data_IF_929970928683
#
_entry.id   IF_929970928683
#
_cell.length_a   1.000
_cell.length_b   1.000
_cell.length_c   1.000
_cell.angle_alpha   90.00
_cell.angle_beta   90.00
_cell.angle_gamma   90.00
#
_symmetry.space_group_name_H-M   'P 1'
#
loop_
_entity.id
_entity.type
_entity.pdbx_description
1 polymer ?
#
# COMPACT_ATOMS: atom_id res chain seq x y z
N UNK A 1 -23.97 -15.27 13.53
CA UNK A 1 -22.67 -15.82 13.04
C UNK A 1 -21.71 -15.30 13.01
N UNK A 2 -20.04 -15.04 13.90
CA UNK A 2 -19.22 -13.90 13.65
C UNK A 2 -18.42 -13.93 12.48
N UNK A 3 -17.98 -13.30 11.34
CA UNK A 3 -17.35 -13.76 10.01
C UNK A 3 -15.83 -13.08 10.60
N UNK A 4 -14.84 -14.08 10.04
CA UNK A 4 -13.73 -13.72 10.13
C UNK A 4 -12.93 -12.82 9.01
N UNK A 5 -11.62 -12.20 8.95
CA UNK A 5 -10.82 -11.35 8.21
C UNK A 5 -9.42 -10.84 8.67
N UNK A 6 -8.77 -10.88 7.71
CA UNK A 6 -7.67 -10.66 8.12
C UNK A 6 -6.99 -8.93 7.99
N UNK A 7 -6.16 -8.16 8.36
CA UNK A 7 -5.77 -6.90 8.75
C UNK A 7 -4.54 -7.08 8.29
N UNK A 8 -4.12 -5.60 8.18
CA UNK A 8 -2.71 -5.08 7.22
C UNK A 8 -2.19 -6.09 6.47
N UNK A 9 -0.91 -5.78 5.39
CA UNK A 9 -0.15 -6.72 4.84
C UNK A 9 0.32 -7.88 4.56
N UNK A 10 0.13 -8.82 4.18
CA UNK A 10 1.05 -9.88 4.32
C UNK A 10 2.46 -9.88 3.95
N UNK A 11 3.56 -10.48 4.34
CA UNK A 11 4.96 -10.68 4.41
C UNK A 11 5.14 -11.15 2.75
N UNK A 12 5.92 -9.84 2.38
CA UNK A 12 6.03 -9.75 1.00
C UNK A 12 6.25 -11.27 0.72
N UNK A 13 6.25 -12.18 -0.18
CA UNK A 13 7.12 -13.50 -0.70
C UNK A 13 8.61 -13.54 -1.07
N UNK A 14 9.72 -14.21 -0.48
CA UNK A 14 10.56 -13.71 -1.11
C UNK A 14 11.01 -14.49 -2.15
N UNK A 15 10.05 -15.16 -3.18
CA UNK A 15 10.18 -15.20 -4.58
C UNK A 15 9.99 -14.17 -5.51
N UNK A 16 8.86 -12.69 -4.74
CA UNK A 16 8.36 -11.82 -5.34
C UNK A 16 9.38 -11.04 -6.31
N UNK A 17 10.75 -10.37 -5.10
CA UNK A 17 11.46 -9.44 -5.53
C UNK A 17 12.19 -10.06 -6.90
N UNK A 18 12.58 -11.13 -7.11
CA UNK A 18 12.74 -11.99 -8.36
C UNK A 18 11.70 -12.22 -9.59
N UNK A 19 10.72 -12.23 -9.24
CA UNK A 19 9.65 -12.18 -9.98
C UNK A 19 8.66 -10.70 -10.21
N UNK A 20 9.42 -9.80 -10.72
CA UNK A 20 8.46 -8.34 -10.09
C UNK A 20 7.80 -7.74 -11.81
N UNK A 21 7.26 -8.91 -11.97
CA UNK A 21 6.11 -8.75 -12.68
C UNK A 21 4.41 -8.51 -12.47
N UNK A 22 3.49 -7.74 -13.28
CA UNK A 22 2.07 -8.15 -13.05
C UNK A 22 1.58 -9.35 -12.96
N UNK A 23 2.36 -10.64 -13.39
CA UNK A 23 1.81 -12.01 -13.60
C UNK A 23 2.44 -12.34 -12.35
N UNK A 24 3.77 -12.34 -11.89
CA UNK A 24 4.14 -12.50 -10.49
C UNK A 24 3.72 -11.38 -9.19
N UNK A 25 2.76 -10.57 -9.46
CA UNK A 25 2.43 -10.30 -8.40
C UNK A 25 0.47 -10.83 -8.15
N UNK A 26 0.03 -11.05 -9.56
CA UNK A 26 -0.99 -12.03 -9.41
C UNK A 26 -0.69 -13.16 -8.86
N UNK A 27 0.11 -14.13 -9.15
CA UNK A 27 0.49 -15.48 -8.82
C UNK A 27 0.74 -15.27 -6.67
N UNK A 28 1.78 -14.10 -6.66
CA UNK A 28 1.81 -13.67 -5.25
C UNK A 28 -0.09 -13.46 -4.53
N UNK A 29 -0.64 -12.64 -4.62
CA UNK A 29 -2.37 -12.22 -4.39
C UNK A 29 -2.65 -13.26 -4.40
N UNK A 30 -2.55 -14.74 -5.53
CA UNK A 30 -3.48 -15.59 -5.66
C UNK A 30 -2.74 -16.63 -4.47
N UNK A 31 -1.45 -17.20 -3.82
CA UNK A 31 -1.42 -17.50 -2.98
C UNK A 31 -1.69 -17.15 -1.43
N UNK A 32 -1.85 -15.60 -1.17
CA UNK A 32 -2.15 -15.28 -0.14
C UNK A 32 -3.76 -15.58 0.06
N UNK A 33 -4.40 -15.27 -0.80
CA UNK A 33 -5.99 -15.69 -1.13
C UNK A 33 -6.25 -17.18 -0.78
N UNK A 34 -5.44 -17.87 -1.39
CA UNK A 34 -5.62 -19.44 -0.96
C UNK A 34 -5.09 -20.06 0.43
N UNK A 35 -4.45 -19.40 0.92
CA UNK A 35 -3.76 -19.30 2.54
C UNK A 35 -4.81 -18.87 3.14
N UNK A 36 -4.92 -17.97 2.85
CA UNK A 36 -6.44 -17.81 3.88
C UNK A 36 -8.18 -18.38 3.53
N UNK A 37 -8.43 -18.47 2.58
CA UNK A 37 -9.17 -19.60 2.11
C UNK A 37 -9.54 -21.24 2.93
N UNK A 38 -7.72 -21.73 2.78
CA UNK A 38 -7.34 -22.88 3.37
C UNK A 38 -7.56 -22.79 4.69
N UNK A 39 -7.41 -21.64 5.44
CA UNK A 39 -7.27 -21.61 6.90
C UNK A 39 -8.92 -20.83 7.56
N UNK A 40 -9.39 -21.05 6.63
CA UNK A 40 -11.56 -20.74 6.68
C UNK A 40 -11.63 -19.72 7.15
N UNK A 41 -10.67 -18.37 6.54
CA UNK A 41 -11.59 -16.85 6.61
C UNK A 41 -12.44 -16.91 5.90
N UNK A 42 -13.43 -16.10 6.42
CA UNK A 42 -14.57 -15.38 5.89
C UNK A 42 -14.74 -14.80 4.74
N UNK A 43 -13.78 -13.68 5.21
CA UNK A 43 -13.14 -12.38 3.98
C UNK A 43 -12.50 -11.87 3.75
N UNK A 44 -11.79 -12.75 2.71
CA UNK A 44 -9.96 -12.77 2.04
C UNK A 44 -9.88 -11.23 1.42
N UNK A 45 -8.25 -10.97 1.91
CA UNK A 45 -7.76 -10.08 1.32
C UNK A 45 -6.88 -10.38 0.44
N UNK A 46 -6.13 -9.16 -0.02
CA UNK A 46 -5.01 -9.27 -1.83
C UNK A 46 -3.83 -9.50 -0.80
N UNK A 47 -3.54 -9.02 0.74
CA UNK A 47 -2.13 -9.16 0.98
C UNK A 47 -1.56 -7.76 1.07
N UNK A 48 -2.43 -6.59 0.13
CA UNK A 48 -1.90 -5.44 0.01
C UNK A 48 -0.27 -5.40 -1.07
N UNK A 49 -0.31 -6.20 -1.60
CA UNK A 49 1.07 -6.58 -1.83
C UNK A 49 1.68 -5.98 -3.51
N UNK A 50 0.57 -5.45 -4.07
CA UNK A 50 0.10 -4.39 -5.21
C UNK A 50 1.08 -2.95 -4.63
N UNK A 51 0.96 -2.99 -3.15
CA UNK A 51 2.00 -1.91 -2.11
C UNK A 51 3.23 -1.66 -2.24
N UNK A 52 3.67 -3.05 -2.36
CA UNK A 52 5.19 -3.27 -2.66
C UNK A 52 5.87 -2.90 -3.55
N UNK A 53 7.06 -1.69 -3.67
CA UNK A 53 7.78 -1.10 -4.41
C UNK A 53 9.24 -1.88 -4.08
N UNK A 54 9.68 -3.10 -5.24
CA UNK A 54 11.26 -3.56 -5.69
C UNK A 54 11.85 -2.61 -5.65
N UNK A 55 11.77 -1.65 -5.76
CA UNK A 55 13.23 -0.27 -6.05
C UNK A 55 13.25 -0.01 -5.03
N UNK A 56 11.82 0.63 -4.23
CA UNK A 56 11.92 1.26 -2.53
C UNK A 56 11.38 0.18 -1.55
N UNK A 57 11.93 -0.39 -0.49
CA UNK A 57 11.68 -1.26 -0.19
C UNK A 57 11.07 -0.56 1.06
N UNK A 58 11.86 0.65 1.25
CA UNK A 58 11.60 1.14 2.56
C UNK A 58 10.33 2.14 2.74
N UNK A 59 9.49 1.86 1.44
CA UNK A 59 8.08 3.03 0.88
C UNK A 59 7.32 2.07 2.27
N UNK A 60 6.51 2.75 3.11
CA UNK A 60 5.05 2.74 3.71
C UNK A 60 4.02 2.22 2.78
N UNK A 61 3.61 1.01 2.20
CA UNK A 61 2.52 0.87 1.69
C UNK A 61 0.93 1.51 2.13
N UNK A 62 0.64 2.03 3.52
CA UNK A 62 -0.04 2.47 3.99
C UNK A 62 -0.45 3.92 3.59
N UNK A 63 0.74 4.47 3.73
CA UNK A 63 1.00 6.06 3.38
C UNK A 63 1.28 6.70 2.35
N UNK A 64 2.87 6.35 2.21
CA UNK A 64 3.64 6.58 0.78
C UNK A 64 3.05 6.35 -0.87
N UNK A 65 2.67 4.87 -0.38
CA UNK A 65 1.69 4.18 -2.29
C UNK A 65 0.48 5.31 -2.33
N UNK A 66 -0.01 5.58 -1.32
CA UNK A 66 -1.34 6.36 -1.37
C UNK A 66 -0.44 8.07 -2.30
N UNK A 67 0.27 8.54 -1.46
CA UNK A 67 0.51 10.11 -1.03
C UNK A 67 0.99 9.90 -2.63
N UNK A 68 2.91 9.46 -2.75
CA UNK A 68 3.43 9.47 -3.93
C UNK A 68 2.62 9.97 -5.56
N UNK A 69 1.77 9.54 -5.74
CA UNK A 69 1.30 8.96 -7.33
C UNK A 69 0.20 10.79 -7.47
N UNK A 70 0.46 11.25 -6.11
CA UNK A 70 -0.57 12.48 -6.17
C UNK A 70 0.15 13.38 -6.88
N UNK A 71 -0.73 14.40 -7.47
CA UNK A 71 -0.14 15.47 -7.98
C UNK A 71 0.02 16.77 -6.91
N UNK A 72 0.60 17.50 -7.06
CA UNK A 72 0.80 18.36 -5.62
C UNK A 72 1.72 18.34 -4.52
N UNK A 73 2.06 17.18 -4.46
CA UNK A 73 2.78 16.58 -3.66
C UNK A 73 4.41 16.65 -3.77
N UNK A 74 5.31 17.28 -3.05
CA UNK A 74 6.52 17.11 -3.27
C UNK A 74 7.73 15.95 -2.09
N UNK A 75 8.11 15.35 -2.55
CA UNK A 75 8.63 14.03 -2.23
C UNK A 75 10.08 14.20 -1.57
N UNK A 76 10.82 15.17 -2.60
CA UNK A 76 12.06 15.39 -1.94
C UNK A 76 12.62 16.94 -1.39
N UNK A 77 13.03 16.73 -0.42
CA UNK A 77 12.85 17.91 1.15
C UNK A 77 14.46 18.08 0.75
N UNK A 78 14.42 19.63 0.78
CA UNK A 78 15.78 19.70 0.90
C UNK A 78 16.29 19.60 2.35
N UNK A 79 17.58 19.52 2.89
CA UNK A 79 18.48 19.74 3.99
C UNK A 79 17.84 20.05 5.31
N UNK A 80 17.27 21.54 4.88
CA UNK A 80 16.74 22.57 5.92
C UNK A 80 15.69 22.36 6.56
N UNK A 81 14.40 22.23 5.37
CA UNK A 81 13.07 21.45 4.99
C UNK A 81 12.95 20.41 5.95
N UNK A 82 14.18 19.30 5.81
CA UNK A 82 13.99 18.08 6.28
C UNK A 82 14.30 18.14 7.89
N UNK A 83 14.45 19.38 8.47
CA UNK A 83 15.74 19.48 9.85
C UNK A 83 14.33 20.23 10.29
N UNK A 84 13.69 21.04 9.48
CA UNK A 84 12.92 22.15 10.70
C UNK A 84 11.65 21.03 10.87
N UNK A 85 11.55 19.55 9.76
CA UNK A 85 9.58 19.05 9.85
C UNK A 85 10.10 17.99 11.00
N UNK A 86 11.58 17.65 10.81
CA UNK A 86 12.27 16.65 11.97
C UNK A 86 11.76 16.96 13.54
N UNK A 87 11.87 18.36 13.87
CA UNK A 87 12.05 19.11 14.98
C UNK A 87 10.52 19.73 15.35
N UNK A 88 9.75 19.05 14.48
CA UNK A 88 8.36 19.53 14.74
C UNK A 88 7.56 18.09 16.21
N UNK A 89 7.01 18.54 17.18
CA UNK A 89 6.46 17.48 17.68
C UNK A 89 5.66 16.61 17.18
N UNK A 90 5.80 15.15 17.21
CA UNK A 90 5.13 13.81 16.62
C UNK A 90 6.04 13.24 15.51
N UNK A 91 6.99 13.82 15.02
CA UNK A 91 7.79 13.97 13.43
C UNK A 91 8.83 13.29 14.17
N UNK A 92 9.11 12.72 15.16
CA UNK A 92 10.09 11.77 15.87
C UNK A 92 10.61 10.33 15.10
N UNK A 93 9.46 9.60 15.08
CA UNK A 93 9.32 8.27 14.50
C UNK A 93 9.39 8.52 13.11
N UNK A 94 9.57 8.95 12.39
CA UNK A 94 9.71 9.09 11.12
C UNK A 94 11.25 9.99 10.52
N UNK A 95 11.93 9.29 9.40
CA UNK A 95 13.13 9.73 9.44
C UNK A 95 13.05 10.67 8.23
N UNK A 96 11.59 10.76 7.31
CA UNK A 96 10.97 11.92 6.27
C UNK A 96 9.68 11.93 6.26
N UNK A 97 9.04 13.01 5.83
CA UNK A 97 7.42 13.01 5.62
C UNK A 97 7.36 12.38 4.38
N UNK A 98 6.25 11.76 4.26
CA UNK A 98 5.51 10.85 2.59
C UNK A 98 5.57 11.73 1.25
N UNK A 99 5.09 13.18 1.73
CA UNK A 99 5.62 14.43 0.98
C UNK A 99 5.19 15.45 1.83
N UNK A 100 4.87 16.67 0.72
CA UNK A 100 4.41 18.00 1.30
C UNK A 100 3.89 18.51 0.12
N UNK A 101 2.57 18.75 0.74
CA UNK A 101 1.47 19.56 0.01
C UNK A 101 1.88 21.24 -0.54
N UNK A 102 2.50 21.22 -1.93
CA UNK A 102 3.04 22.39 -2.28
C UNK A 102 2.24 23.29 -3.55
N UNK A 103 1.03 22.63 -3.99
CA UNK A 103 0.10 22.92 -4.82
C UNK A 103 -1.16 22.25 -4.43
N UNK A 104 -1.95 22.77 -5.92
CA UNK A 104 -3.95 21.88 -5.71
C UNK A 104 -3.56 20.37 -5.88
N UNK A 105 -4.01 19.47 -4.85
CA UNK A 105 -4.02 18.25 -4.83
C UNK A 105 -4.96 17.56 -6.54
N UNK A 106 -4.55 16.82 -6.95
CA UNK A 106 -5.21 16.00 -8.12
C UNK A 106 -4.80 14.40 -7.55
N UNK A 107 -5.22 13.74 -8.50
CA UNK A 107 -5.56 11.90 -8.30
C UNK A 107 -3.60 11.47 -9.17
N UNK A 108 -3.19 12.42 -9.90
CA UNK A 108 -1.79 11.82 -11.07
C UNK A 108 -2.10 10.65 -11.32
N UNK A 109 -1.28 9.89 -10.79
CA UNK A 109 -0.66 8.55 -11.41
C UNK A 109 -1.67 7.22 -10.30
N UNK A 110 -2.28 7.93 -9.52
CA UNK A 110 -3.21 6.87 -8.25
C UNK A 110 -4.04 6.15 -9.17
N UNK A 111 -4.12 4.59 -9.88
CA UNK A 111 -5.32 4.06 -10.13
C UNK A 111 -5.83 2.98 -8.95
N UNK A 112 -6.33 3.03 -8.49
CA UNK A 112 -6.66 1.86 -7.02
C UNK A 112 -7.76 1.13 -8.22
N UNK A 113 -8.32 1.75 -9.16
CA UNK A 113 -9.12 0.19 -9.89
C UNK A 113 -8.47 -0.51 -10.63
N UNK A 114 -7.44 -0.19 -10.89
CA UNK A 114 -6.62 -1.10 -11.84
C UNK A 114 -5.79 -2.21 -10.83
N UNK A 115 -5.71 -2.25 -9.21
CA UNK A 115 -5.24 -2.49 -8.33
C UNK A 115 -6.20 -3.72 -8.05
N UNK A 116 -7.50 -2.80 -7.95
CA UNK A 116 -8.55 -3.92 -7.52
C UNK A 116 -9.28 -4.89 -8.87
N UNK A 117 -8.79 -4.55 -9.91
CA UNK A 117 -8.94 -5.47 -11.38
C UNK A 117 -7.95 -6.93 -11.09
N UNK A 118 -6.95 -6.58 -10.69
CA UNK A 118 -5.74 -7.63 -10.72
C UNK A 118 -6.68 -8.41 -9.66
N UNK A 119 -6.99 -8.23 -8.94
CA UNK A 119 -7.29 -8.83 -7.52
C UNK A 119 -8.65 -9.32 -7.79
N UNK A 120 -10.27 -8.69 -8.39
CA UNK A 120 -11.44 -9.33 -8.01
C UNK A 120 -11.48 -10.62 -8.60
N UNK A 121 -10.76 -11.09 -9.75
CA UNK A 121 -11.10 -12.43 -9.82
C UNK A 121 -10.09 -13.38 -9.81
N UNK A 122 -9.57 -13.15 -8.81
CA UNK A 122 -8.47 -14.36 -8.54
C UNK A 122 -9.54 -14.81 -7.12
N UNK A 123 -10.41 -14.99 -7.25
CA UNK A 123 -11.33 -15.62 -6.09
C UNK A 123 -13.11 -15.21 -6.07
N UNK A 124 -13.31 -16.47 -5.82
CA UNK A 124 -15.03 -16.31 -5.36
C UNK A 124 -15.74 -16.04 -4.17
N UNK A 125 -14.47 -16.37 -3.23
CA UNK A 125 -15.06 -15.62 -1.97
C UNK A 125 -15.12 -14.41 -1.61
N UNK A 126 -16.18 -14.09 -0.66
CA UNK A 126 -16.48 -12.76 0.23
C UNK A 126 -15.12 -12.15 0.33
N UNK A 127 -14.67 -11.02 -0.54
CA UNK A 127 -13.00 -10.51 -0.39
C UNK A 127 -13.11 -9.00 -0.24
N UNK A 128 -12.57 -8.53 0.28
CA UNK A 128 -12.38 -6.97 0.80
C UNK A 128 -11.31 -6.49 0.02
N UNK A 129 -10.98 -5.07 -0.64
CA UNK A 129 -9.96 -4.18 -0.56
C UNK A 129 -9.92 -2.76 0.07
N UNK A 130 -9.00 -2.93 0.93
CA UNK A 130 -8.20 -2.00 1.75
C UNK A 130 -7.93 -0.41 1.37
N UNK A 131 -8.37 0.63 1.69
CA UNK A 131 -7.41 1.90 1.32
C UNK A 131 -7.65 2.52 2.49
N UNK A 132 -6.14 3.38 2.64
CA UNK A 132 -6.33 4.11 3.54
C UNK A 132 -6.95 5.46 3.87
N UNK A 133 -7.72 5.74 4.80
CA UNK A 133 -8.36 7.03 5.11
C UNK A 133 -7.89 7.83 4.87
N UNK A 134 -8.33 9.58 4.10
CA UNK A 134 -7.99 10.65 4.09
C UNK A 134 -7.32 11.13 5.15
N UNK A 135 -7.92 10.86 6.51
CA UNK A 135 -7.63 11.43 7.55
C UNK A 135 -5.99 10.69 8.09
N UNK A 136 -5.56 9.61 8.09
CA UNK A 136 -3.94 9.11 8.11
C UNK A 136 -3.68 9.51 6.90
N UNK A 137 -3.79 9.83 5.70
CA UNK A 137 -2.95 11.13 5.06
C UNK A 137 -3.09 12.48 4.93
N UNK A 138 -3.27 12.87 5.64
CA UNK A 138 -3.14 14.47 6.71
C UNK A 138 -2.47 14.13 7.81
#
# INVERSE_FOLDING_TARGET
MIKTTVVGSYPVPSWLPTCSSQEGLRDAMLAVIKTQEMAGIDVVADGELYRWDINHAETNGMIDFFVRPLEGVEQLLDPERLKVWQEQPGNSFRKKPPGIVVGELAVGALDLQADYELYRGLTAWPKKFTVTSPYMLA
#
